data_IF_302546077159
#
_entry.id   IF_302546077159
#
_cell.length_a   1.000
_cell.length_b   1.000
_cell.length_c   1.000
_cell.angle_alpha   90.00
_cell.angle_beta   90.00
_cell.angle_gamma   90.00
#
_symmetry.space_group_name_H-M   'P 1'
#
loop_
_entity.id
_entity.type
_entity.pdbx_description
1 polymer ?
#
# COMPACT_ATOMS: atom_id res chain seq x y z
N UNK A 1 11.96 17.17 -23.69
CA UNK A 1 10.65 16.18 -23.39
C UNK A 1 10.31 16.16 -21.98
N UNK A 2 9.44 16.62 -21.18
CA UNK A 2 8.40 16.58 -19.95
C UNK A 2 8.09 15.42 -19.98
N UNK A 3 8.59 14.56 -19.00
CA UNK A 3 7.86 13.35 -18.67
C UNK A 3 6.90 13.24 -16.75
N UNK A 4 5.68 13.19 -17.54
CA UNK A 4 4.39 13.43 -16.33
C UNK A 4 4.61 12.00 -15.46
N UNK A 5 5.02 11.83 -14.43
CA UNK A 5 5.01 10.42 -13.55
C UNK A 5 3.29 10.79 -12.54
N UNK A 6 2.43 9.77 -12.68
CA UNK A 6 0.89 9.98 -12.52
C UNK A 6 1.20 8.79 -11.35
N UNK A 7 0.88 9.48 -10.21
CA UNK A 7 1.04 9.01 -8.72
C UNK A 7 -0.50 9.14 -7.84
N UNK A 8 -0.63 7.79 -7.02
CA UNK A 8 -1.94 7.73 -5.94
C UNK A 8 -1.82 7.51 -4.72
N UNK A 9 -2.55 8.38 -4.05
CA UNK A 9 -2.86 7.29 -2.58
C UNK A 9 -4.25 6.76 -2.37
N UNK A 10 -4.52 5.63 -1.97
CA UNK A 10 -6.06 5.29 -2.11
C UNK A 10 -6.00 4.17 -0.67
N UNK A 11 -6.84 4.71 0.86
CA UNK A 11 -7.10 4.10 1.22
C UNK A 11 -8.34 3.22 1.07
N UNK A 12 -8.43 1.79 1.42
CA UNK A 12 -8.95 0.78 1.27
C UNK A 12 -10.08 0.69 1.71
N UNK A 13 -10.22 1.05 3.09
CA UNK A 13 -11.21 0.94 4.61
C UNK A 13 -10.86 -0.42 4.54
N UNK A 14 -10.57 -0.98 6.00
CA UNK A 14 -11.10 -2.32 6.54
C UNK A 14 -12.18 -2.58 6.50
N UNK A 15 -12.68 -4.01 5.60
CA UNK A 15 -13.74 -4.87 5.59
C UNK A 15 -14.57 -4.28 6.76
N UNK A 16 -15.99 -4.18 6.25
CA UNK A 16 -16.92 -4.14 6.95
C UNK A 16 -17.97 -5.45 7.55
N UNK A 17 -18.38 -5.73 8.21
CA UNK A 17 -19.61 -6.74 8.10
C UNK A 17 -20.71 -6.66 6.77
N UNK A 18 -20.88 -7.86 6.49
CA UNK A 18 -21.36 -8.52 5.19
C UNK A 18 -22.90 -7.40 4.82
N UNK A 19 -23.85 -7.28 5.47
CA UNK A 19 -24.65 -5.94 5.63
C UNK A 19 -24.68 -4.96 5.49
N UNK A 20 -23.42 -4.40 6.22
CA UNK A 20 -22.79 -3.06 5.97
C UNK A 20 -23.11 -2.84 4.63
N UNK A 21 -23.03 -1.11 4.04
CA UNK A 21 -22.99 -0.73 2.33
C UNK A 21 -21.48 -0.41 2.34
N UNK A 22 -20.61 -0.29 3.60
CA UNK A 22 -19.05 -0.38 3.40
C UNK A 22 -18.45 -1.50 3.34
N UNK A 23 -19.22 -3.00 3.45
CA UNK A 23 -18.49 -4.13 3.43
C UNK A 23 -17.51 -4.18 2.17
N UNK A 24 -16.72 -4.90 1.84
CA UNK A 24 -15.24 -5.01 0.65
C UNK A 24 -15.94 -5.71 -0.37
N UNK A 25 -16.72 -6.62 -0.47
CA UNK A 25 -17.67 -7.04 -1.36
C UNK A 25 -18.41 -6.44 -2.67
N UNK A 26 -18.71 -5.72 -1.28
CA UNK A 26 -19.85 -4.24 -2.08
C UNK A 26 -18.58 -2.95 -2.83
N UNK A 27 -17.55 -3.01 -2.61
CA UNK A 27 -16.69 -1.89 -2.90
C UNK A 27 -15.46 -2.48 -3.65
N UNK A 28 -15.29 -3.72 -3.57
CA UNK A 28 -13.72 -4.35 -4.40
C UNK A 28 -13.61 -3.94 -6.16
N UNK A 29 -14.91 -4.36 -6.58
CA UNK A 29 -14.86 -3.65 -7.94
C UNK A 29 -14.91 -2.28 -8.20
N UNK A 30 -15.65 -1.42 -7.25
CA UNK A 30 -15.21 0.08 -7.42
C UNK A 30 -13.73 0.63 -7.36
N UNK A 31 -13.29 0.28 -6.32
CA UNK A 31 -11.62 0.18 -5.69
C UNK A 31 -10.99 -0.39 -7.41
N UNK A 32 -11.21 -1.29 -7.71
CA UNK A 32 -10.74 -1.55 -9.21
C UNK A 32 -10.88 -0.79 -10.34
N UNK A 33 -12.02 -0.14 -10.42
CA UNK A 33 -12.49 0.75 -11.55
C UNK A 33 -11.93 2.20 -11.20
N UNK A 34 -11.73 2.88 -9.89
CA UNK A 34 -11.57 3.93 -9.80
C UNK A 34 -9.91 3.96 -9.97
N UNK A 35 -9.26 3.21 -9.37
CA UNK A 35 -7.64 2.50 -9.88
C UNK A 35 -7.26 2.68 -11.50
N UNK A 36 -8.17 1.56 -12.31
CA UNK A 36 -8.27 2.09 -13.65
C UNK A 36 -8.66 3.21 -14.51
N UNK A 37 -9.71 3.78 -14.37
CA UNK A 37 -10.29 4.85 -14.77
C UNK A 37 -8.90 6.33 -14.79
N UNK A 38 -7.91 6.38 -13.81
CA UNK A 38 -6.94 6.87 -13.77
C UNK A 38 -5.64 6.11 -13.67
N UNK A 39 -5.38 4.92 -14.08
CA UNK A 39 -4.50 4.65 -14.40
C UNK A 39 -2.62 5.15 -13.96
N UNK A 40 -2.71 4.95 -12.88
CA UNK A 40 -1.52 5.72 -11.96
C UNK A 40 -0.63 4.72 -12.70
N UNK A 41 0.89 5.28 -12.92
CA UNK A 41 2.07 4.73 -12.70
C UNK A 41 2.49 3.67 -11.55
N UNK A 42 2.26 4.68 -10.36
CA UNK A 42 2.29 4.08 -9.05
C UNK A 42 1.55 4.56 -7.94
N UNK A 43 0.64 3.27 -7.27
CA UNK A 43 0.18 4.06 -6.44
C UNK A 43 0.10 3.28 -5.22
N UNK A 44 0.04 4.08 -4.38
CA UNK A 44 0.03 3.39 -2.41
C UNK A 44 -1.75 2.80 -1.92
N UNK A 45 -1.39 1.80 -1.26
CA UNK A 45 -2.78 1.58 -0.26
C UNK A 45 -2.46 1.48 1.27
N UNK A 46 -3.33 2.24 1.72
CA UNK A 46 -3.26 2.22 3.46
C UNK A 46 -4.55 1.10 3.85
N UNK A 47 -4.49 0.71 4.98
CA UNK A 47 -5.49 -0.55 5.43
C UNK A 47 -5.46 -1.53 4.43
N UNK A 48 -5.21 -1.98 3.55
CA UNK A 48 -5.14 -3.04 2.85
C UNK A 48 -4.93 -4.43 3.51
N UNK A 49 -5.88 -5.47 3.70
CA UNK A 49 -6.05 -6.60 4.38
C UNK A 49 -5.48 -7.67 3.53
N UNK A 50 -4.54 -8.75 3.58
CA UNK A 50 -4.51 -9.81 2.88
C UNK A 50 -5.66 -9.60 1.23
N UNK A 51 -6.37 -10.41 1.74
CA UNK A 51 -7.48 -10.31 1.16
C UNK A 51 -7.86 -9.61 -0.15
N UNK A 52 -8.31 -8.45 0.32
CA UNK A 52 -8.58 -6.89 -0.50
C UNK A 52 -6.86 -6.45 -1.45
N UNK A 53 -6.02 -7.16 -0.90
CA UNK A 53 -4.67 -7.08 -1.69
C UNK A 53 -4.59 -8.00 -2.62
N UNK A 54 -5.22 -9.03 -2.83
CA UNK A 54 -4.35 -10.26 -3.24
C UNK A 54 -5.88 -10.32 -4.34
N UNK A 55 -7.16 -9.96 -3.81
CA UNK A 55 -8.14 -9.31 -5.01
C UNK A 55 -7.50 -8.31 -5.88
N UNK A 56 -7.00 -7.61 -5.44
CA UNK A 56 -6.63 -6.04 -6.22
C UNK A 56 -5.57 -6.93 -7.21
N UNK A 57 -4.29 -8.05 -6.88
CA UNK A 57 -3.59 -8.11 -7.40
C UNK A 57 -4.06 -9.28 -8.69
N UNK A 58 -4.99 -9.66 -8.45
CA UNK A 58 -6.08 -10.34 -9.38
C UNK A 58 -6.57 -9.56 -10.53
N UNK A 59 -7.21 -8.44 -10.36
CA UNK A 59 -7.90 -7.60 -11.11
C UNK A 59 -7.07 -6.21 -11.44
N UNK A 60 -6.00 -6.34 -11.40
CA UNK A 60 -4.59 -5.65 -11.69
C UNK A 60 -3.45 -6.27 -12.24
N UNK A 61 -3.56 -7.13 -13.16
CA UNK A 61 -2.53 -7.93 -13.70
C UNK A 61 -1.35 -7.12 -14.71
N UNK A 62 -1.32 -5.79 -14.57
CA UNK A 62 -0.15 -5.02 -15.12
C UNK A 62 0.38 -4.22 -13.75
N UNK A 63 0.37 -4.59 -12.76
CA UNK A 63 0.60 -4.16 -11.95
C UNK A 63 1.60 -4.87 -10.93
N UNK A 64 2.55 -5.26 -10.54
CA UNK A 64 3.23 -5.52 -9.50
C UNK A 64 3.48 -5.17 -7.99
N UNK A 65 3.58 -5.57 -6.86
CA UNK A 65 3.02 -5.01 -5.50
C UNK A 65 4.54 -5.34 -4.76
N UNK A 66 4.55 -4.46 -3.61
CA UNK A 66 5.43 -4.72 -2.86
C UNK A 66 5.00 -4.33 -0.95
N UNK A 67 5.74 -4.79 -0.31
CA UNK A 67 5.34 -4.00 1.48
C UNK A 67 4.92 -5.67 1.41
N UNK A 68 4.67 -5.08 3.50
CA UNK A 68 4.61 -6.14 4.23
C UNK A 68 3.16 -5.76 5.16
N UNK A 69 3.08 -6.47 6.06
CA UNK A 69 1.71 -6.51 7.18
C UNK A 69 2.45 -5.94 8.37
N UNK A 70 1.71 -5.02 9.05
CA UNK A 70 1.94 -3.84 10.30
C UNK A 70 2.61 -4.85 10.92
N UNK A 71 2.42 -6.45 10.94
CA UNK A 71 2.81 -7.38 11.82
C UNK A 71 4.23 -7.76 11.96
N UNK A 72 4.78 -7.27 10.37
CA UNK A 72 5.88 -8.46 9.93
C UNK A 72 5.85 -9.27 8.50
N UNK A 73 7.02 -9.45 8.37
CA UNK A 73 6.95 -10.45 6.92
C UNK A 73 5.91 -11.66 7.03
N UNK A 74 6.63 -12.37 8.54
CA UNK A 74 5.68 -13.62 8.67
C UNK A 74 4.64 -13.69 9.22
N UNK A 75 3.49 -12.70 9.50
CA UNK A 75 2.72 -12.28 10.31
C UNK A 75 1.57 -11.76 8.92
N UNK A 76 0.85 -11.90 7.69
CA UNK A 76 0.29 -11.80 7.55
C UNK A 76 -1.42 -11.05 7.57
N UNK A 77 -1.10 -11.52 8.70
CA UNK A 77 -3.34 -11.61 9.05
C UNK A 77 -3.73 -10.23 9.33
N UNK A 78 -2.55 -8.92 9.55
CA UNK A 78 -3.26 -7.85 9.68
C UNK A 78 -2.85 -7.02 8.12
N UNK A 79 -3.25 -5.45 8.76
CA UNK A 79 -3.26 -4.23 7.65
C UNK A 79 -1.93 -4.54 7.13
N UNK A 80 -1.78 -3.81 5.62
CA UNK A 80 -0.24 -3.39 4.97
C UNK A 80 -0.36 -2.13 4.33
N UNK A 81 0.75 -1.76 3.85
CA UNK A 81 1.01 -0.21 3.30
C UNK A 81 1.40 -0.68 2.09
N UNK A 82 0.82 -0.88 1.26
CA UNK A 82 1.25 -1.72 -0.18
C UNK A 82 1.59 -0.54 -1.60
N UNK A 83 2.24 -0.59 -1.51
CA UNK A 83 2.64 0.25 -3.48
C UNK A 83 2.61 -0.82 -4.31
N UNK A 84 1.78 -0.38 -5.12
CA UNK A 84 1.67 -0.99 -6.62
C UNK A 84 2.01 -0.06 -7.77
N UNK A 85 3.22 -1.07 -8.86
CA UNK A 85 3.89 -0.31 -9.96
C UNK A 85 3.41 -0.89 -11.07
N UNK A 86 3.29 0.12 -12.13
CA UNK A 86 2.99 -0.48 -13.46
C UNK A 86 4.14 -0.86 -13.79
N UNK A 87 4.31 -2.31 -14.06
CA UNK A 87 5.58 -3.67 -14.16
C UNK A 87 6.06 -2.81 -15.56
N UNK A 88 5.55 -2.14 -16.67
CA UNK A 88 6.24 -1.81 -18.12
C UNK A 88 6.73 -0.38 -18.15
N UNK A 89 6.27 0.42 -16.46
CA UNK A 89 6.89 1.74 -16.84
C UNK A 89 8.09 2.13 -15.73
N UNK A 90 7.55 1.04 -14.62
CA UNK A 90 8.45 1.32 -13.30
C UNK A 90 8.87 -0.29 -12.97
N UNK A 91 10.67 -0.24 -12.49
CA UNK A 91 11.43 -1.08 -12.25
C UNK A 91 11.37 -0.75 -10.62
N UNK A 92 11.16 -1.64 -9.64
CA UNK A 92 11.86 -1.39 -8.39
C UNK A 92 13.13 -1.94 -8.11
N UNK A 93 14.03 -1.12 -7.70
CA UNK A 93 15.25 -1.03 -7.49
C UNK A 93 15.74 -1.98 -5.81
N UNK A 94 15.05 -1.27 -5.05
CA UNK A 94 15.17 -1.20 -3.78
C UNK A 94 14.15 -1.01 -2.97
N UNK A 95 13.45 -1.81 -1.70
CA UNK A 95 12.64 -1.51 -0.95
C UNK A 95 12.83 -1.58 0.72
N UNK A 96 11.74 -1.40 1.39
CA UNK A 96 11.40 -1.74 2.98
C UNK A 96 10.44 -1.42 3.28
N UNK A 97 9.93 -1.90 4.63
CA UNK A 97 9.17 -1.35 5.50
C UNK A 97 9.70 -1.11 6.88
N UNK A 98 9.46 -0.19 7.66
CA UNK A 98 9.78 -0.01 9.02
C UNK A 98 8.70 0.43 9.84
N UNK A 99 8.57 0.00 11.13
CA UNK A 99 7.59 0.76 12.21
C UNK A 99 8.17 2.24 12.29
N UNK A 100 6.93 3.21 12.53
CA UNK A 100 6.91 4.16 13.03
C UNK A 100 7.32 4.28 14.78
N UNK A 101 7.94 3.87 15.46
CA UNK A 101 8.51 3.39 16.87
C UNK A 101 9.69 4.04 17.20
N UNK A 102 10.10 3.80 18.36
CA UNK A 102 11.40 3.98 18.98
C UNK A 102 12.57 2.87 18.62
N UNK A 103 11.95 1.55 17.88
CA UNK A 103 12.29 0.15 17.15
C UNK A 103 11.72 0.02 15.93
N UNK A 104 12.95 0.83 15.07
CA UNK A 104 11.86 0.94 13.68
C UNK A 104 11.86 -0.49 13.31
N UNK A 105 13.10 -1.19 13.58
CA UNK A 105 13.54 -2.59 12.94
C UNK A 105 12.57 -3.65 14.19
N UNK A 106 11.92 -3.68 14.40
CA UNK A 106 11.14 -4.80 15.36
C UNK A 106 9.85 -4.40 14.79
N UNK A 107 9.32 -5.72 14.34
CA UNK A 107 8.23 -5.87 13.43
C UNK A 107 6.86 -5.98 14.83
N UNK A 108 6.32 -4.83 14.46
CA UNK A 108 4.55 -4.77 15.25
C UNK A 108 5.12 -3.81 16.59
N UNK A 109 6.51 -3.11 16.85
CA UNK A 109 6.68 -2.15 17.50
C UNK A 109 5.52 -1.25 17.72
N UNK A 110 5.45 -0.51 18.87
CA UNK A 110 4.82 0.29 18.94
C UNK A 110 4.78 1.98 19.89
N UNK A 111 5.14 2.96 19.41
CA UNK A 111 5.37 4.00 20.37
C UNK A 111 4.55 5.20 20.35
N UNK A 112 4.96 6.38 21.23
CA UNK A 112 3.76 7.60 21.85
C UNK A 112 2.49 7.59 21.70
N UNK A 113 2.32 6.20 22.27
CA UNK A 113 0.53 5.77 23.10
C UNK A 113 0.08 5.38 21.37
N UNK A 114 0.37 4.82 20.49
CA UNK A 114 -0.06 4.37 19.73
C UNK A 114 -0.83 2.98 20.13
N UNK A 115 -2.48 2.81 19.27
CA UNK A 115 -2.92 1.96 19.62
C UNK A 115 -2.20 0.27 19.31
N UNK A 116 -1.88 1.27 17.83
CA UNK A 116 -1.37 -0.15 16.56
C UNK A 116 -0.03 0.10 16.33
N UNK A 117 0.57 -1.05 15.68
CA UNK A 117 1.77 -0.74 15.21
C UNK A 117 1.35 0.05 13.80
N UNK A 118 2.53 1.13 13.85
CA UNK A 118 2.17 1.67 12.15
C UNK A 118 3.27 1.91 11.83
N UNK A 119 3.14 1.84 10.12
CA UNK A 119 4.27 1.50 9.15
C UNK A 119 4.24 1.83 8.42
N UNK A 120 5.67 2.49 7.60
CA UNK A 120 5.72 3.13 6.61
C UNK A 120 6.75 2.14 5.75
N UNK A 121 6.19 1.74 4.48
CA UNK A 121 6.57 1.08 3.56
C UNK A 121 7.09 2.22 2.27
N UNK A 122 8.61 2.02 1.93
CA UNK A 122 9.37 2.89 0.86
C UNK A 122 10.11 1.91 -0.15
N UNK A 123 9.89 2.62 -1.57
CA UNK A 123 10.54 2.16 -3.09
C UNK A 123 11.33 3.12 -3.29
N UNK A 124 12.78 2.88 -3.62
CA UNK A 124 13.37 3.38 -4.93
C UNK A 124 12.80 2.94 -5.94
N UNK A 125 12.75 3.36 -7.35
CA UNK A 125 12.27 3.04 -8.30
C UNK A 125 13.32 3.44 -9.49
N UNK A 126 12.92 2.87 -10.95
CA UNK A 126 13.48 3.52 -12.30
C UNK A 126 12.14 3.52 -13.10
N UNK A 127 12.41 4.52 -14.06
CA UNK A 127 11.54 4.51 -14.92
C UNK A 127 11.66 3.59 -16.21
N UNK A 128 11.48 3.23 -17.26
CA UNK A 128 12.12 2.66 -18.18
C UNK A 128 12.30 3.84 -18.80
N UNK A 129 11.61 4.78 -19.41
CA UNK A 129 11.75 5.92 -20.09
C UNK A 129 13.23 6.57 -19.44
N UNK A 130 12.95 6.89 -18.29
CA UNK A 130 14.26 7.82 -17.79
C UNK A 130 15.31 6.89 -16.57
N UNK A 131 16.35 7.33 -16.60
CA UNK A 131 17.44 7.50 -15.23
C UNK A 131 16.62 8.42 -14.24
N UNK A 132 15.14 8.46 -13.24
CA UNK A 132 14.24 8.89 -12.34
C UNK A 132 14.39 7.89 -11.42
N UNK A 133 15.19 8.58 -10.14
CA UNK A 133 14.77 8.10 -8.85
C UNK A 133 13.28 8.08 -7.98
N UNK A 134 12.51 7.51 -7.78
CA UNK A 134 11.47 8.13 -7.03
C UNK A 134 11.10 7.08 -5.90
N UNK A 135 11.16 8.10 -4.96
CA UNK A 135 10.77 7.32 -3.56
C UNK A 135 9.16 7.70 -3.20
N UNK A 136 8.89 6.60 -2.57
CA UNK A 136 7.60 6.17 -1.97
C UNK A 136 7.18 6.41 -0.49
N UNK A 137 6.40 6.95 0.14
CA UNK A 137 5.98 6.42 1.19
C UNK A 137 4.25 6.19 1.20
N UNK A 138 4.13 5.25 2.23
CA UNK A 138 2.79 4.69 2.18
C UNK A 138 2.46 4.33 3.91
N UNK A 139 1.64 4.80 4.48
CA UNK A 139 1.74 5.26 5.87
C UNK A 139 0.37 4.34 6.51
N UNK A 140 0.22 3.56 7.04
CA UNK A 140 -1.05 3.39 8.17
C UNK A 140 -1.53 4.63 9.66
N UNK A 141 -2.82 4.87 9.23
CA UNK A 141 -3.21 5.83 10.55
C UNK A 141 -3.38 5.42 11.64
N UNK A 142 -2.55 6.37 12.30
CA UNK A 142 -2.30 6.69 14.06
C UNK A 142 -4.06 6.26 14.47
N UNK A 143 -4.27 4.84 15.14
CA UNK A 143 -5.62 5.17 16.02
C UNK A 143 -4.62 5.61 17.23
N UNK A 144 -5.18 6.99 17.42
CA UNK A 144 -5.12 7.67 19.03
C UNK A 144 -6.13 6.65 19.53
N UNK A 145 -5.29 6.11 21.09
CA UNK A 145 -6.21 5.96 21.93
C UNK A 145 -6.80 7.22 22.50
N UNK A 146 -8.10 7.70 22.90
CA UNK A 146 -8.49 8.65 23.71
C UNK A 146 -8.08 8.02 25.00
#
# INVERSE_FOLDING_TARGET
MSVSLTVMTFNLLEDQPEDSPNSWDKRKDLCVTVITSYSPMIFCTQQGVKTQLDYLQQRLPGYEHFGISRKGSEDTSDQHCTIFYDKEKVELLEGGTFWLSELPSVPGSTSWGSADPCIATWAISFSTSIWCLVLFFAHTVLHASQ
#
